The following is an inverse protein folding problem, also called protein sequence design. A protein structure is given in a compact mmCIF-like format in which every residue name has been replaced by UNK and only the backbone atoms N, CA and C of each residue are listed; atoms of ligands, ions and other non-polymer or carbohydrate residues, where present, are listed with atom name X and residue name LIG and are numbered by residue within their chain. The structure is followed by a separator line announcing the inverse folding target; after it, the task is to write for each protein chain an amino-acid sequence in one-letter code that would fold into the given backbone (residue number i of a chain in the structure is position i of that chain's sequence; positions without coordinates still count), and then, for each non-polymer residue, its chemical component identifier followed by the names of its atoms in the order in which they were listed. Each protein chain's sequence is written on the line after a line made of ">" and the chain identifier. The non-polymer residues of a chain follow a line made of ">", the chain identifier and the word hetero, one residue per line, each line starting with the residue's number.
data_IF_029034073933
#
_entry.id   IF_029034073933
#
_cell.length_a   1.000
_cell.length_b   1.000
_cell.length_c   1.000
_cell.angle_alpha   90.00
_cell.angle_beta   90.00
_cell.angle_gamma   90.00
#
_symmetry.space_group_name_H-M   'P 1'
#
loop_
_entity.id
_entity.type
_entity.pdbx_description
1 polymer ?
#
# COMPACT_ATOMS: atom_id res chain seq x y z
N UNK A 1 3.92 -27.42 -4.13
CA UNK A 1 2.49 -27.09 -4.49
C UNK A 1 2.91 -26.34 -5.10
N UNK A 2 2.67 -25.89 -6.43
CA UNK A 2 3.34 -24.70 -6.96
C UNK A 2 1.69 -23.82 -6.76
N UNK A 3 1.64 -22.28 -5.78
CA UNK A 3 0.87 -21.93 -6.02
C UNK A 3 1.37 -20.69 -7.22
N UNK A 4 0.61 -20.85 -8.35
CA UNK A 4 0.07 -19.84 -9.54
C UNK A 4 -0.50 -18.83 -8.86
N UNK A 5 0.48 -17.66 -8.48
CA UNK A 5 -0.11 -16.46 -8.60
C UNK A 5 -0.52 -15.82 -9.29
N UNK A 6 -1.98 -15.65 -9.79
CA UNK A 6 -2.52 -14.70 -11.06
C UNK A 6 -1.75 -13.66 -10.67
N UNK A 7 -0.98 -13.69 -12.58
CA UNK A 7 -0.45 -12.55 -13.18
C UNK A 7 -1.38 -11.51 -12.87
N UNK A 8 -0.66 -10.49 -12.20
CA UNK A 8 -1.53 -9.41 -11.68
C UNK A 8 -1.51 -8.43 -13.14
N UNK A 9 -2.63 -8.60 -13.83
CA UNK A 9 -2.93 -8.00 -14.55
C UNK A 9 -3.66 -6.64 -14.21
N UNK A 10 -3.17 -5.28 -14.24
CA UNK A 10 -3.84 -4.03 -13.69
C UNK A 10 -5.32 -4.03 -13.64
N UNK A 11 -6.00 -3.92 -12.90
CA UNK A 11 -7.88 -3.94 -12.48
C UNK A 11 -8.20 -2.21 -12.82
N UNK A 12 -8.56 -2.15 -13.48
CA UNK A 12 -9.12 -0.65 -13.81
C UNK A 12 -9.94 -0.53 -12.79
N UNK A 13 -9.83 1.31 -12.86
CA UNK A 13 -10.53 2.16 -11.48
C UNK A 13 -10.93 3.64 -11.85
N UNK A 14 -11.50 4.08 -11.54
CA UNK A 14 -12.06 5.35 -12.04
C UNK A 14 -11.39 6.28 -10.51
N UNK A 15 -11.12 5.89 -9.41
CA UNK A 15 -10.09 6.11 -8.42
C UNK A 15 -8.76 6.90 -8.60
N UNK A 16 -7.89 6.70 -9.61
CA UNK A 16 -6.84 7.12 -10.37
C UNK A 16 -6.96 7.03 -11.83
N UNK A 17 -6.41 8.19 -12.48
CA UNK A 17 -6.43 7.71 -14.05
C UNK A 17 -5.09 6.84 -14.50
N UNK A 18 -4.75 5.67 -14.12
CA UNK A 18 -3.74 4.83 -14.49
C UNK A 18 -3.79 3.67 -13.60
N UNK A 19 -3.30 2.97 -14.32
CA UNK A 19 -3.18 1.27 -13.88
C UNK A 19 -2.33 1.50 -12.75
N UNK A 20 -2.59 0.31 -11.59
CA UNK A 20 -2.16 0.42 -10.71
C UNK A 20 -1.73 -0.91 -10.04
N UNK A 21 -0.36 -1.51 -9.82
CA UNK A 21 0.49 -2.84 -9.59
C UNK A 21 0.75 -2.71 -7.55
N UNK A 22 0.34 -3.62 -7.00
CA UNK A 22 0.72 -3.72 -5.55
C UNK A 22 1.43 -5.40 -5.45
N UNK A 23 2.41 -5.01 -4.98
CA UNK A 23 3.35 -6.47 -4.85
C UNK A 23 4.50 -6.13 -3.84
N UNK A 24 4.79 -7.27 -3.16
CA UNK A 24 6.09 -7.67 -2.06
C UNK A 24 7.45 -7.68 -2.99
N UNK A 25 8.05 -7.25 -2.35
CA UNK A 25 9.83 -7.05 -3.16
C UNK A 25 9.84 -8.43 -3.68
N UNK A 26 9.82 -9.27 -3.42
CA UNK A 26 9.79 -10.80 -4.09
C UNK A 26 9.17 -11.29 -5.24
N UNK A 27 8.11 -9.72 -5.21
CA UNK A 27 7.15 -10.53 -6.50
C UNK A 27 7.97 -9.22 -7.59
N UNK A 28 8.68 -8.00 -7.16
CA UNK A 28 9.31 -7.49 -8.44
C UNK A 28 9.78 -8.03 -9.57
N UNK A 29 10.53 -9.12 -9.51
CA UNK A 29 10.70 -9.73 -11.15
C UNK A 29 9.55 -9.91 -12.33
N UNK A 30 8.58 -10.01 -11.71
CA UNK A 30 7.27 -10.67 -12.36
C UNK A 30 6.85 -9.75 -12.99
N UNK A 31 7.21 -8.68 -12.86
CA UNK A 31 6.18 -7.17 -13.15
C UNK A 31 7.45 -6.18 -14.23
N UNK A 32 8.43 -6.82 -14.38
CA UNK A 32 9.41 -6.00 -15.61
C UNK A 32 8.81 -5.18 -16.86
N UNK A 33 8.22 -6.33 -17.34
CA UNK A 33 8.13 -6.51 -18.76
C UNK A 33 6.37 -5.91 -18.88
N UNK A 34 5.97 -5.36 -17.53
CA UNK A 34 4.57 -5.05 -17.44
C UNK A 34 3.74 -3.77 -18.07
N UNK A 35 5.55 -3.16 -18.62
CA UNK A 35 5.36 -1.36 -18.71
C UNK A 35 5.15 -0.54 -17.83
N UNK A 36 5.83 -0.91 -16.71
CA UNK A 36 5.38 -0.30 -15.51
C UNK A 36 6.40 1.23 -15.77
N UNK A 37 5.56 2.64 -15.52
CA UNK A 37 6.16 3.46 -15.77
C UNK A 37 6.68 4.29 -14.78
N UNK A 38 5.53 3.83 -13.43
CA UNK A 38 6.08 4.47 -12.45
C UNK A 38 6.46 3.56 -11.16
N UNK A 39 6.99 3.75 -10.52
CA UNK A 39 7.33 3.05 -9.17
C UNK A 39 7.49 3.91 -7.80
N UNK A 40 6.97 3.40 -6.43
CA UNK A 40 6.65 3.60 -5.29
C UNK A 40 7.27 2.32 -4.43
N UNK A 41 8.42 2.95 -4.19
CA UNK A 41 9.37 1.87 -2.97
C UNK A 41 9.50 2.61 -1.72
N UNK A 42 9.22 1.65 -0.76
CA UNK A 42 9.04 1.48 0.57
C UNK A 42 10.06 0.19 1.30
N UNK A 43 10.64 0.48 1.79
CA UNK A 43 11.73 -0.43 1.96
C UNK A 43 11.93 0.03 3.52
N UNK A 44 12.32 -0.98 4.42
CA UNK A 44 12.85 -0.51 5.89
C UNK A 44 14.54 -0.13 5.60
N UNK A 45 14.51 1.13 6.85
CA UNK A 45 15.51 2.12 6.55
C UNK A 45 16.81 1.64 6.30
N UNK A 46 17.76 0.10 6.78
CA UNK A 46 18.51 -0.11 6.18
C UNK A 46 18.71 -0.99 4.96
N UNK A 47 17.55 -1.18 4.40
CA UNK A 47 17.45 -2.22 3.59
C UNK A 47 17.79 -1.73 2.56
N UNK A 48 18.85 -2.58 1.45
CA UNK A 48 19.67 -1.61 0.02
C UNK A 48 18.53 -1.76 -0.93
N UNK A 49 18.86 -0.90 -1.79
CA UNK A 49 17.86 -0.92 -3.08
C UNK A 49 17.65 -1.90 -4.10
N UNK A 50 16.65 -2.55 -4.33
CA UNK A 50 16.47 -3.68 -5.24
C UNK A 50 16.95 -3.76 -6.61
N UNK A 51 18.15 -4.68 -6.90
CA UNK A 51 18.75 -4.48 -8.18
C UNK A 51 18.11 -4.74 -9.00
N UNK A 52 16.78 -5.56 -8.42
CA UNK A 52 15.59 -6.12 -10.33
C UNK A 52 15.20 -4.89 -10.41
N UNK A 53 15.27 -3.66 -10.14
CA UNK A 53 14.91 -2.71 -11.63
C UNK A 53 15.97 -2.46 -12.67
N UNK A 54 17.00 -3.06 -12.30
CA UNK A 54 18.23 -2.85 -13.45
C UNK A 54 17.56 -3.68 -15.27
N UNK A 55 16.50 -4.30 -14.39
CA UNK A 55 16.33 -5.55 -15.58
C UNK A 55 14.46 -4.66 -16.33
N UNK A 56 14.47 -3.99 -15.47
CA UNK A 56 13.16 -3.11 -16.16
C UNK A 56 13.58 -1.95 -17.11
N UNK A 57 12.56 -1.67 -17.81
CA UNK A 57 12.64 -0.39 -18.87
C UNK A 57 12.74 0.82 -17.95
N UNK A 58 13.00 2.11 -18.65
CA UNK A 58 13.26 3.17 -18.02
C UNK A 58 11.24 3.86 -17.53
N UNK A 59 12.21 3.77 -16.22
CA UNK A 59 11.02 4.30 -15.50
C UNK A 59 11.63 5.31 -14.18
N UNK A 60 10.11 5.84 -13.88
CA UNK A 60 10.14 7.07 -12.70
C UNK A 60 10.26 6.29 -11.14
N UNK A 61 11.34 6.40 -10.40
CA UNK A 61 11.55 6.05 -8.90
C UNK A 61 11.55 6.84 -8.10
N UNK A 62 10.40 6.94 -7.17
CA UNK A 62 10.45 7.24 -5.54
C UNK A 62 10.59 6.28 -4.36
N UNK A 63 11.57 6.59 -3.56
CA UNK A 63 12.25 5.58 -2.57
C UNK A 63 11.91 6.38 -1.33
N UNK A 64 10.87 5.51 -0.59
CA UNK A 64 10.50 5.87 0.87
C UNK A 64 11.03 4.66 1.70
N UNK A 65 11.93 5.20 2.61
CA UNK A 65 12.42 4.52 4.32
C UNK A 65 11.88 4.39 5.32
N UNK A 66 11.09 3.94 6.09
CA UNK A 66 10.32 3.62 7.38
C UNK A 66 10.05 2.33 8.13
N UNK A 67 9.96 1.61 8.82
CA UNK A 67 9.66 1.11 9.67
C UNK A 67 8.70 0.37 9.33
N UNK A 68 7.66 -0.95 9.41
CA UNK A 68 6.23 -0.86 9.23
C UNK A 68 5.55 -1.09 10.55
N UNK A 69 5.37 -0.30 11.18
CA UNK A 69 4.83 -0.25 12.68
C UNK A 69 3.82 0.66 13.03
N UNK A 70 3.15 0.50 13.42
CA UNK A 70 1.62 1.00 13.84
C UNK A 70 1.89 1.87 15.32
N UNK A 71 2.40 1.01 16.18
CA UNK A 71 2.83 1.70 17.57
C UNK A 71 4.06 2.15 17.50
N UNK A 72 4.51 3.17 18.39
CA UNK A 72 5.73 3.42 19.00
C UNK A 72 6.67 2.05 19.17
N UNK A 73 7.98 1.99 18.60
CA UNK A 73 8.98 0.87 18.74
C UNK A 73 10.54 1.61 19.15
N UNK A 74 10.91 1.21 19.98
CA UNK A 74 12.15 1.89 20.36
C UNK A 74 12.99 1.76 19.04
N UNK A 75 14.06 2.68 18.72
CA UNK A 75 15.40 2.56 17.84
C UNK A 75 14.23 2.33 16.41
N UNK A 76 12.84 2.15 16.13
CA UNK A 76 12.43 1.93 14.70
C UNK A 76 12.23 3.51 14.02
N UNK A 77 12.42 3.48 12.86
CA UNK A 77 12.01 4.93 12.18
C UNK A 77 10.68 4.71 11.74
N UNK A 78 9.74 5.58 12.48
CA UNK A 78 8.59 5.09 12.10
C UNK A 78 7.90 6.04 11.16
N UNK A 79 6.84 5.64 10.44
CA UNK A 79 6.04 6.89 9.57
C UNK A 79 5.36 7.71 10.49
N UNK A 80 5.78 9.04 10.02
CA UNK A 80 4.97 10.43 10.82
C UNK A 80 4.14 10.72 9.68
N UNK A 81 3.76 12.20 10.10
CA UNK A 81 2.84 12.96 9.60
C UNK A 81 4.10 13.32 8.06
N UNK A 82 5.41 13.76 8.23
CA UNK A 82 5.53 13.98 6.76
C UNK A 82 6.06 12.99 6.19
N UNK A 83 5.48 11.83 6.13
CA UNK A 83 6.03 10.43 5.35
C UNK A 83 4.43 10.52 4.25
N UNK A 84 3.40 10.59 4.83
CA UNK A 84 1.70 11.13 4.59
C UNK A 84 1.74 12.30 3.35
N UNK A 85 2.53 13.38 4.13
CA UNK A 85 2.55 14.59 3.51
C UNK A 85 3.20 14.34 1.94
N UNK A 86 4.77 13.49 2.18
CA UNK A 86 5.25 12.98 1.00
C UNK A 86 4.54 12.44 0.19
N UNK A 87 3.55 11.30 0.23
CA UNK A 87 2.26 10.56 -0.09
C UNK A 87 1.70 11.43 -1.12
N UNK A 88 0.93 12.68 -0.47
CA UNK A 88 -0.10 13.62 -1.02
C UNK A 88 0.55 14.35 -2.13
N UNK A 89 2.17 14.61 -2.01
CA UNK A 89 2.67 15.57 -2.86
C UNK A 89 2.66 14.94 -4.05
N UNK A 90 3.48 13.84 -3.53
CA UNK A 90 3.33 12.95 -4.99
C UNK A 90 2.00 12.25 -5.98
N UNK A 91 0.71 12.29 -5.28
CA UNK A 91 -0.37 12.24 -6.06
C UNK A 91 -1.02 13.70 -6.42
N UNK A 92 -0.08 14.94 -5.78
CA UNK A 92 -0.46 16.27 -6.44
C UNK A 92 0.50 16.35 -7.88
N UNK A 93 1.65 15.09 -7.83
CA UNK A 93 2.46 15.67 -9.11
C UNK A 93 1.67 14.37 -10.46
N UNK A 94 1.35 13.56 -9.69
CA UNK A 94 0.66 12.94 -10.80
C UNK A 94 -0.64 13.34 -11.45
N UNK A 95 -0.92 14.47 -11.32
CA UNK A 95 -2.12 15.17 -11.62
C UNK A 95 -1.60 15.53 -12.62
N UNK A 96 0.12 16.52 -13.01
CA UNK A 96 0.28 17.13 -13.59
C UNK A 96 1.46 16.34 -14.40
N UNK A 97 1.74 15.03 -14.48
CA UNK A 97 2.26 13.94 -15.24
C UNK A 97 1.64 13.01 -15.89
N UNK A 98 2.19 12.47 -16.62
CA UNK A 98 1.70 11.46 -17.55
C UNK A 98 2.16 10.19 -16.92
N UNK A 99 1.06 9.66 -15.95
CA UNK A 99 1.43 7.97 -15.11
C UNK A 99 0.53 7.12 -15.88
N UNK A 100 1.34 5.99 -16.61
CA UNK A 100 0.69 4.97 -17.10
C UNK A 100 0.21 3.67 -16.56
N UNK A 101 1.22 3.42 -15.72
CA UNK A 101 1.29 2.31 -14.56
C UNK A 101 1.99 2.60 -13.62
N UNK A 102 1.55 2.77 -12.12
CA UNK A 102 1.56 2.71 -11.10
C UNK A 102 1.91 1.58 -10.35
N UNK A 103 4.00 1.02 -10.59
CA UNK A 103 3.94 -0.07 -9.07
C UNK A 103 4.19 0.33 -7.97
N UNK A 104 3.21 0.07 -6.78
CA UNK A 104 3.92 0.59 -5.50
C UNK A 104 3.75 -0.95 -4.67
N UNK A 105 5.51 -1.06 -4.00
CA UNK A 105 5.82 -2.27 -2.90
C UNK A 105 6.38 -2.24 -2.21
N UNK A 106 6.25 -3.22 -1.17
CA UNK A 106 7.69 -3.43 0.20
C UNK A 106 8.04 -4.21 0.56
N UNK A 107 8.17 -5.39 1.53
CA UNK A 107 8.72 -6.15 1.85
C UNK A 107 7.67 -7.21 1.48
N UNK A 108 6.37 -7.10 2.20
CA UNK A 108 5.21 -8.10 1.95
C UNK A 108 4.31 -8.14 0.79
N UNK A 109 4.26 -6.79 0.49
CA UNK A 109 2.95 -6.41 0.32
C UNK A 109 1.83 -5.73 0.73
N UNK A 110 2.02 -6.25 1.55
CA UNK A 110 0.83 -6.23 2.64
C UNK A 110 0.33 -5.12 3.72
N UNK A 111 1.25 -3.89 4.09
CA UNK A 111 0.71 -3.25 4.54
C UNK A 111 1.17 -1.61 4.58
N UNK A 112 2.35 -1.27 4.16
CA UNK A 112 2.64 -0.10 3.75
C UNK A 112 2.09 0.30 2.42
N UNK A 113 2.67 -0.67 1.53
CA UNK A 113 2.40 -0.88 0.07
C UNK A 113 0.36 -0.48 -0.30
N UNK A 114 0.34 -1.03 0.57
CA UNK A 114 -1.49 -1.01 0.25
C UNK A 114 -1.69 0.27 1.43
N UNK A 115 -1.45 0.84 2.03
CA UNK A 115 -1.88 1.69 3.21
C UNK A 115 -1.28 3.15 1.70
N UNK A 116 -0.20 3.29 1.02
CA UNK A 116 0.06 4.24 0.49
C UNK A 116 -0.61 4.31 -0.93
N UNK A 117 -0.93 3.07 -1.41
CA UNK A 117 -2.07 3.30 -2.72
C UNK A 117 -3.46 3.65 -1.98
N UNK A 118 -4.04 3.04 -1.07
CA UNK A 118 -5.40 3.52 -0.22
C UNK A 118 -5.39 5.23 -0.09
N UNK A 119 -4.40 5.54 0.29
CA UNK A 119 -3.97 7.10 0.39
C UNK A 119 -3.89 8.06 -0.64
N UNK A 120 -3.36 7.49 -2.07
CA UNK A 120 -3.17 8.14 -3.35
C UNK A 120 -4.80 8.13 -3.53
N UNK A 121 -5.42 6.79 -4.08
CA UNK A 121 -6.59 6.41 -4.28
C UNK A 121 -7.80 7.60 -3.70
N UNK A 122 -7.54 7.81 -2.52
CA UNK A 122 -8.31 8.80 -1.46
C UNK A 122 -8.31 9.84 -1.92
N UNK A 123 -6.99 10.65 -1.82
CA UNK A 123 -6.68 11.98 -2.15
C UNK A 123 -8.06 13.07 -2.82
N UNK A 124 -8.09 12.75 -3.80
CA UNK A 124 -9.09 12.78 -4.38
C UNK A 124 -10.43 12.92 -4.50
N UNK A 125 -11.06 11.44 -4.10
CA UNK A 125 -12.70 11.11 -4.09
C UNK A 125 -12.52 10.82 -2.51
N UNK A 126 -13.03 12.30 -2.25
CA UNK A 126 -13.67 12.16 -1.06
C UNK A 126 -14.98 11.05 -0.75
N UNK A 127 -15.42 10.72 0.20
CA UNK A 127 -16.69 10.04 -0.12
C UNK A 127 -16.88 8.40 -0.49
N UNK A 128 -15.54 8.28 -1.16
CA UNK A 128 -15.57 6.72 -1.86
C UNK A 128 -14.72 6.34 -1.07
N UNK A 129 -14.42 6.02 0.24
CA UNK A 129 -13.45 5.73 1.17
C UNK A 129 -13.85 4.32 1.09
N UNK A 130 -14.81 3.77 1.04
CA UNK A 130 -14.75 1.85 1.05
C UNK A 130 -14.75 1.81 -0.21
N UNK A 131 -14.53 2.36 -1.29
CA UNK A 131 -14.94 1.75 -3.18
C UNK A 131 -13.43 1.66 -3.30
N UNK A 132 -12.31 2.72 -2.61
CA UNK A 132 -10.75 2.36 -2.03
C UNK A 132 -10.74 1.23 -1.57
N UNK A 133 -11.05 0.84 -0.54
CA UNK A 133 -10.86 -0.66 0.22
C UNK A 133 -10.53 -2.09 -0.74
N UNK A 134 -12.24 -1.55 -1.61
CA UNK A 134 -12.70 -2.82 -1.65
C UNK A 134 -12.01 -2.77 -3.27
N UNK A 135 -10.84 -2.01 -4.02
CA UNK A 135 -10.56 -2.05 -4.99
C UNK A 135 -8.57 -2.54 -4.23
N UNK A 136 -8.36 -1.84 -3.50
CA UNK A 136 -7.36 -2.19 -2.78
C UNK A 136 -7.22 -3.75 -3.22
N UNK A 137 -8.72 -4.53 -1.75
CA UNK A 137 -9.11 -6.08 -1.72
C UNK A 137 -8.21 -6.98 -3.55
N UNK A 138 -9.28 -6.25 -3.93
CA UNK A 138 -9.03 -6.67 -5.47
C UNK A 138 -7.74 -6.80 -6.50
N UNK A 139 -7.24 -6.15 -5.93
CA UNK A 139 -5.41 -6.04 -6.49
C UNK A 139 -4.74 -6.83 -5.25
N UNK A 140 -4.72 -6.81 -4.23
CA UNK A 140 -4.10 -7.52 -3.13
C UNK A 140 -5.27 -8.16 -1.89
N UNK A 141 -5.35 -9.60 -2.08
CA UNK A 141 -6.70 -10.00 -1.59
C UNK A 141 -5.82 -10.41 -0.41
N UNK A 142 -4.53 -10.28 0.17
CA UNK A 142 -3.87 -10.54 1.71
C UNK A 142 -3.67 -8.75 2.09
N UNK A 143 -4.75 -8.31 1.52
CA UNK A 143 -3.59 -6.77 2.30
C UNK A 143 -4.21 -6.31 3.34
N UNK A 144 -3.54 -5.89 4.23
CA UNK A 144 -3.91 -5.86 6.31
C UNK A 144 -3.41 -3.90 5.49
N UNK A 145 -3.05 -2.72 5.31
CA UNK A 145 -3.06 -1.48 5.28
C UNK A 145 -2.45 -1.19 6.45
N UNK A 146 -1.44 -0.64 6.40
CA UNK A 146 -0.30 0.20 7.59
C UNK A 146 -1.87 1.21 8.73
N UNK A 147 -2.27 0.97 9.59
CA UNK A 147 -3.23 1.55 10.22
C UNK A 147 -3.37 3.07 10.71
N UNK A 148 -1.69 3.47 10.82
CA UNK A 148 -1.02 4.51 11.37
C UNK A 148 -1.25 5.60 10.38
N UNK A 149 -0.43 5.05 9.39
CA UNK A 149 -0.45 5.72 8.07
C UNK A 149 -1.91 6.24 7.03
N UNK A 150 -2.73 4.98 7.71
CA UNK A 150 -4.14 5.68 7.35
C UNK A 150 -4.69 6.14 7.98
N UNK A 151 -4.51 6.50 9.45
CA UNK A 151 -5.09 7.69 10.36
C UNK A 151 -4.91 8.78 9.84
N UNK A 152 -3.23 8.65 9.99
CA UNK A 152 -2.61 10.52 9.56
C UNK A 152 -3.23 10.85 8.38
N UNK A 153 -3.18 10.32 7.88
CA UNK A 153 -4.22 10.43 6.11
C UNK A 153 -5.52 10.82 6.05
N UNK A 154 -6.23 9.87 6.94
CA UNK A 154 -7.63 10.71 7.39
C UNK A 154 -7.95 12.15 7.85
N UNK A 155 -6.92 11.86 8.78
CA UNK A 155 -7.19 13.91 9.16
C UNK A 155 -6.25 14.94 8.05
N UNK A 156 -5.46 14.56 8.03
CA UNK A 156 -4.62 15.47 6.72
C UNK A 156 -5.67 15.55 5.48
N UNK A 157 -6.57 14.32 5.44
CA UNK A 157 -7.70 15.03 3.64
C UNK A 157 -9.37 15.06 4.70
N UNK A 158 -9.16 15.33 5.66
CA UNK A 158 -10.58 16.07 6.35
C UNK A 158 -11.49 14.75 6.61
N UNK A 159 -10.64 13.63 6.35
CA UNK A 159 -12.03 12.47 6.27
C UNK A 159 -12.47 12.24 7.28
N UNK A 160 -12.55 12.85 8.69
CA UNK A 160 -13.75 12.34 9.87
C UNK A 160 -13.42 11.18 10.20
N UNK A 161 -12.75 9.78 10.00
CA UNK A 161 -12.42 8.54 10.28
C UNK A 161 -13.29 7.71 9.30
N UNK A 162 -13.60 7.99 8.39
CA UNK A 162 -14.40 7.56 6.89
C UNK A 162 -13.54 6.68 6.57
N UNK A 163 -12.10 6.98 6.22
CA UNK A 163 -10.95 6.24 5.64
C UNK A 163 -10.16 5.45 6.94
N UNK A 164 -10.56 5.31 7.85
CA UNK A 164 -9.99 4.56 9.29
C UNK A 164 -11.42 3.58 9.32
N UNK A 165 -12.00 4.13 9.53
CA UNK A 165 -13.24 3.34 9.22
C UNK A 165 -13.86 1.80 8.08
N UNK A 166 -13.12 2.19 6.91
CA UNK A 166 -13.16 1.64 5.61
C UNK A 166 -12.37 0.53 5.87
N UNK A 167 -11.02 1.16 6.03
CA UNK A 167 -10.01 0.17 6.34
C UNK A 167 -10.05 -1.22 7.45
N UNK A 168 -10.66 -0.63 8.58
CA UNK A 168 -11.45 -1.30 9.65
C UNK A 168 -12.17 -2.45 8.99
N UNK A 169 -13.42 -2.18 7.95
CA UNK A 169 -14.14 -3.39 7.25
C UNK A 169 -12.55 -4.03 6.59
N UNK A 170 -12.18 -3.83 5.78
CA UNK A 170 -10.95 -4.86 4.97
C UNK A 170 -10.39 -5.05 5.68
N UNK A 171 -10.08 -4.62 7.27
CA UNK A 171 -8.78 -5.94 8.23
C UNK A 171 -10.30 -7.15 8.37
N UNK A 172 -11.00 -6.53 8.92
CA UNK A 172 -12.27 -7.68 9.06
C UNK A 172 -12.35 -8.52 7.99
N UNK A 173 -12.38 -8.20 7.15
CA UNK A 173 -13.01 -9.51 5.33
C UNK A 173 -11.69 -9.72 5.41
N UNK A 174 -10.15 -9.66 5.51
CA UNK A 174 -9.28 -10.37 5.34
C UNK A 174 -9.10 -11.35 6.69
N UNK A 175 -9.35 -11.02 7.88
CA UNK A 175 -9.00 -11.61 9.32
C UNK A 175 -10.10 -12.77 8.80
N UNK A 176 -11.01 -13.12 8.15
CA UNK A 176 -11.95 -13.72 8.00
C UNK A 176 -11.09 -14.67 6.51
N UNK A 177 -11.39 -14.26 6.16
CA UNK A 177 -10.23 -15.27 4.77
C UNK A 177 -9.24 -15.67 4.73
N UNK A 178 -7.82 -15.15 5.83
CA UNK A 178 -6.73 -15.63 6.17
C UNK A 178 -6.63 -15.14 7.95
N UNK A 179 -6.98 -16.25 8.57
CA UNK A 179 -7.14 -16.16 9.58
C UNK A 179 -5.52 -16.48 10.26
N UNK A 180 -4.86 -17.14 9.50
CA UNK A 180 -3.34 -17.48 9.99
C UNK A 180 -3.03 -15.81 9.37
N UNK A 181 -2.78 -15.04 8.92
CA UNK A 181 -2.35 -14.02 8.66
C UNK A 181 -2.60 -12.64 9.87
N UNK A 182 -4.35 -12.68 10.48
CA UNK A 182 -4.25 -12.51 11.33
C UNK A 182 -3.88 -12.93 12.53
N UNK A 183 -3.66 -13.82 13.21
CA UNK A 183 -3.03 -14.47 13.76
C UNK A 183 -1.22 -13.71 14.12
N UNK A 184 -1.15 -13.68 12.98
CA UNK A 184 0.78 -13.53 12.65
C UNK A 184 0.99 -12.07 12.85
N UNK A 185 -0.17 -10.99 12.53
CA UNK A 185 -0.37 -9.34 12.90
C UNK A 185 -0.35 -9.48 14.94
N UNK A 186 -1.52 -10.05 15.05
CA UNK A 186 -2.14 -10.22 16.38
C UNK A 186 -0.58 -10.59 17.23
N UNK A 187 0.08 -11.74 16.75
CA UNK A 187 1.64 -11.90 17.59
C UNK A 187 2.65 -11.02 17.43
N UNK A 188 2.95 -10.18 16.18
CA UNK A 188 3.78 -9.19 16.27
C UNK A 188 3.40 -7.72 16.32
N UNK A 189 2.27 -7.28 17.53
CA UNK A 189 2.48 -6.23 18.08
C UNK A 189 0.78 -5.19 17.40
N UNK A 190 0.05 -5.72 16.33
CA UNK A 190 -0.85 -5.32 15.91
C UNK A 190 -1.96 -5.72 16.16
N UNK A 191 -2.35 -6.52 17.61
CA UNK A 191 -3.66 -7.34 17.99
C UNK A 191 -4.81 -6.37 18.18
N UNK A 192 -4.46 -5.15 18.20
CA UNK A 192 -5.47 -4.57 17.98
C UNK A 192 -6.13 -3.28 16.89
N UNK A 193 -5.68 -4.29 15.81
CA UNK A 193 -6.25 -4.12 14.65
C UNK A 193 -7.15 -5.06 14.25
N UNK A 194 -7.08 -6.29 15.03
CA UNK A 194 -8.11 -7.61 14.50
C UNK A 194 -8.89 -7.81 15.57
N UNK A 195 -10.08 -7.23 15.37
CA UNK A 195 -11.55 -7.73 15.88
C UNK A 195 -11.22 -8.60 16.30
N UNK A 196 -11.81 -9.06 17.49
CA UNK A 196 -12.43 -10.04 18.45
C UNK A 196 -13.24 -11.29 17.23
N UNK A 197 -13.73 -12.25 17.74
CA UNK A 197 -15.18 -12.46 16.51
C UNK A 197 -15.63 -12.61 17.59
#
# INVERSE_FOLDING_TARGET
>A
MTTTDPCTTPIPTDLVPYRITICGLRELMIHAEKGVSHVVTILDPSHPDPEVFEIYPAHQRVVWRFDDHVTPVDGAVMPDEQTVDRILDLGETFRTTTVEHLLIHCHAGVSRSTATAAILMAQFNPGREEEVFEHIRRIRPRAWPNSLLVTMADEKLGRNGALVAAMAKLHDMTARDYPELAEYLRIHGRAHEVRSP
#
